data_IF_839384540738
#
_entry.id   IF_839384540738
#
_cell.length_a   1.000
_cell.length_b   1.000
_cell.length_c   1.000
_cell.angle_alpha   90.00
_cell.angle_beta   90.00
_cell.angle_gamma   90.00
#
_symmetry.space_group_name_H-M   'P 1'
#
loop_
_entity.id
_entity.type
_entity.pdbx_description
1 polymer ?
#
# COMPACT_ATOMS: atom_id res chain seq x y z
N UNK A 1 37.92 1.48 -0.02
CA UNK A 1 36.75 1.67 -0.66
C UNK A 1 35.68 2.43 0.57
N UNK A 2 35.32 3.28 -0.67
CA UNK A 2 34.57 3.89 0.54
C UNK A 2 32.69 3.38 0.44
N UNK A 3 32.12 3.12 1.16
CA UNK A 3 31.02 1.81 1.10
C UNK A 3 30.13 3.43 0.85
N UNK A 4 29.58 3.36 -0.55
CA UNK A 4 28.54 4.23 -1.22
C UNK A 4 27.57 3.31 -0.76
N UNK A 5 26.58 4.21 -0.07
CA UNK A 5 25.28 4.37 0.72
C UNK A 5 25.06 4.02 -0.62
N UNK A 6 24.25 2.69 -0.73
CA UNK A 6 23.15 3.08 -1.86
C UNK A 6 22.08 3.75 -1.57
N UNK A 7 21.54 4.37 -2.44
CA UNK A 7 20.43 5.05 -2.16
C UNK A 7 19.24 4.42 -2.49
N UNK A 8 17.83 4.30 -1.73
CA UNK A 8 17.29 3.53 -2.11
C UNK A 8 15.49 4.29 -2.01
N UNK A 9 14.32 4.27 -2.89
CA UNK A 9 13.40 5.50 -3.22
C UNK A 9 12.64 4.47 -2.76
N UNK A 10 11.61 4.52 -1.72
CA UNK A 10 9.87 4.26 -1.74
C UNK A 10 8.84 4.44 -2.15
N UNK A 11 8.03 4.45 -2.65
CA UNK A 11 6.56 4.47 -3.27
C UNK A 11 5.92 3.30 -2.07
N UNK A 12 4.84 4.25 -1.86
CA UNK A 12 3.71 3.51 -1.44
C UNK A 12 2.24 4.04 -1.82
N UNK A 13 1.16 2.96 -1.97
CA UNK A 13 -0.17 3.61 -2.89
C UNK A 13 -0.81 2.25 -2.36
N UNK A 14 -2.39 3.30 -2.25
CA UNK A 14 -3.72 2.12 -2.57
C UNK A 14 -4.44 2.55 -3.73
N UNK A 15 -5.37 1.57 -3.97
CA UNK A 15 -5.98 2.03 -4.98
C UNK A 15 -7.24 1.23 -4.75
N UNK A 16 -8.12 1.23 -5.54
CA UNK A 16 -9.53 0.78 -5.17
C UNK A 16 -9.71 0.34 -6.69
N UNK A 17 -9.99 -1.32 -6.43
CA UNK A 17 -10.26 -2.05 -7.61
C UNK A 17 -11.90 -2.62 -7.62
N UNK A 18 -11.91 -3.57 -8.76
CA UNK A 18 -12.89 -4.00 -9.28
C UNK A 18 -13.85 -4.62 -7.47
N UNK A 19 -14.87 -4.22 -7.81
CA UNK A 19 -16.01 -4.40 -6.83
C UNK A 19 -15.31 -4.24 -5.40
N UNK A 20 -14.96 -2.57 -5.46
CA UNK A 20 -15.14 -1.78 -4.11
C UNK A 20 -13.73 -2.67 -3.18
N UNK A 21 -13.23 -3.35 -3.56
CA UNK A 21 -11.55 -3.67 -2.65
C UNK A 21 -10.67 -2.84 -3.17
N UNK A 22 -10.11 -2.31 -1.44
CA UNK A 22 -9.07 -1.90 -1.60
C UNK A 22 -7.52 -2.68 -1.70
N UNK A 23 -6.53 -2.53 -2.91
CA UNK A 23 -5.28 -2.88 -2.79
C UNK A 23 -4.11 -2.17 -2.83
N UNK A 24 -3.18 -2.08 -1.67
CA UNK A 24 -2.45 -1.42 -1.15
C UNK A 24 -0.79 -2.16 -2.17
N UNK A 25 0.00 -1.42 -2.27
CA UNK A 25 0.96 -1.39 -2.40
C UNK A 25 2.74 -0.91 -2.22
N UNK A 26 3.16 -1.14 -1.63
CA UNK A 26 5.38 -0.19 -2.06
C UNK A 26 5.73 -0.83 -3.08
N UNK A 27 6.78 -0.27 -3.26
CA UNK A 27 7.59 -0.32 -4.37
C UNK A 27 9.08 0.42 -3.43
N UNK A 28 10.39 -0.33 -4.08
CA UNK A 28 11.40 0.11 -3.05
C UNK A 28 12.23 -0.20 -4.58
N UNK A 29 12.71 1.68 -5.05
CA UNK A 29 13.64 1.00 -6.33
C UNK A 29 15.22 1.89 -5.54
N UNK A 30 16.24 1.40 -6.44
CA UNK A 30 17.85 2.06 -6.42
C UNK A 30 17.57 3.10 -7.11
N UNK A 31 19.38 3.83 -7.06
CA UNK A 31 19.33 4.92 -7.93
C UNK A 31 19.54 4.66 -9.33
N UNK A 32 19.35 3.34 -9.93
CA UNK A 32 19.33 2.99 -11.19
C UNK A 32 17.80 2.67 -11.74
N UNK A 33 16.53 3.21 -10.46
CA UNK A 33 15.54 2.55 -10.97
C UNK A 33 15.23 0.76 -10.95
N UNK A 34 15.89 -0.19 -10.19
CA UNK A 34 15.59 -1.36 -10.64
C UNK A 34 14.69 -1.44 -8.95
N UNK A 35 13.87 -2.75 -9.40
CA UNK A 35 13.33 -2.89 -8.40
C UNK A 35 14.31 -3.76 -7.30
N UNK A 36 14.51 -3.17 -5.68
CA UNK A 36 15.15 -3.81 -4.57
C UNK A 36 14.02 -5.05 -3.87
N UNK A 37 12.88 -4.09 -3.50
CA UNK A 37 11.60 -4.46 -2.97
C UNK A 37 10.12 -4.59 -3.83
N UNK A 38 9.57 -5.12 -3.69
CA UNK A 38 8.41 -4.82 -3.90
C UNK A 38 6.77 -5.79 -3.18
N UNK A 39 5.73 -5.26 -2.97
CA UNK A 39 5.08 -6.12 -2.16
C UNK A 39 3.50 -5.63 -2.62
N UNK A 40 2.68 -5.84 -2.62
CA UNK A 40 1.11 -6.22 -2.65
C UNK A 40 0.36 -6.54 -1.79
N UNK A 41 -0.67 -5.97 -1.13
CA UNK A 41 -1.93 -6.80 -0.27
C UNK A 41 -2.48 -7.73 -1.26
N UNK A 42 -2.81 -8.83 -0.54
CA UNK A 42 -4.44 -8.85 -0.94
C UNK A 42 -5.70 -8.09 -1.16
N UNK A 43 -6.62 -8.23 -1.83
CA UNK A 43 -7.88 -6.74 -1.77
C UNK A 43 -8.42 -7.59 -0.69
N UNK A 44 -8.70 -5.86 0.03
CA UNK A 44 -9.06 -6.13 1.70
C UNK A 44 -10.90 -5.26 0.77
N UNK A 45 -11.83 -6.55 1.03
CA UNK A 45 -13.29 -5.84 1.10
C UNK A 45 -13.58 -5.51 2.71
N UNK A 46 -14.14 -4.36 2.74
CA UNK A 46 -15.32 -4.03 4.37
C UNK A 46 -16.12 -5.32 4.24
N UNK A 47 -16.02 -5.26 5.06
CA UNK A 47 -17.41 -6.46 5.81
C UNK A 47 -18.31 -5.11 6.34
N UNK A 48 -19.79 -5.80 6.35
CA UNK A 48 -20.97 -4.92 6.52
C UNK A 48 -21.21 -4.08 7.79
N UNK A 49 -20.26 -4.41 8.70
CA UNK A 49 -20.21 -4.15 9.99
C UNK A 49 -18.98 -3.08 10.25
N UNK A 50 -17.69 -3.14 9.57
CA UNK A 50 -16.69 -2.13 8.96
C UNK A 50 -17.63 -0.79 8.24
N UNK A 51 -18.51 -1.33 7.09
CA UNK A 51 -19.47 -0.31 6.69
C UNK A 51 -20.37 0.67 7.44
N UNK A 52 -21.25 0.24 8.30
CA UNK A 52 -22.39 0.43 9.01
C UNK A 52 -21.00 1.34 10.45
N UNK A 53 -20.22 1.03 10.92
CA UNK A 53 -19.01 1.78 11.78
C UNK A 53 -18.84 3.01 11.85
N UNK A 54 -18.02 2.62 10.49
CA UNK A 54 -17.12 3.48 9.61
C UNK A 54 -17.81 4.73 8.99
N UNK A 55 -18.61 4.60 8.13
CA UNK A 55 -19.47 5.14 6.77
C UNK A 55 -18.20 5.55 6.17
N UNK A 56 -18.82 7.35 6.11
CA UNK A 56 -17.81 8.11 5.22
C UNK A 56 -16.09 7.59 5.74
N UNK A 57 -15.54 7.19 7.16
CA UNK A 57 -14.16 7.37 7.22
C UNK A 57 -14.05 5.56 6.95
N UNK A 58 -14.81 4.98 6.09
CA UNK A 58 -14.30 3.49 5.92
C UNK A 58 -13.14 3.39 5.04
N UNK A 59 -12.60 4.24 3.93
CA UNK A 59 -11.53 4.53 2.85
C UNK A 59 -10.28 5.14 3.74
N UNK A 60 -10.65 5.89 4.90
CA UNK A 60 -9.35 6.06 5.73
C UNK A 60 -8.65 5.35 6.92
N UNK A 61 -9.89 4.13 7.12
CA UNK A 61 -9.67 3.27 7.99
C UNK A 61 -9.61 1.82 7.18
N UNK A 62 -9.71 1.69 5.62
CA UNK A 62 -9.03 0.41 5.03
C UNK A 62 -7.65 0.95 4.51
N UNK A 63 -7.22 2.33 4.39
CA UNK A 63 -5.89 2.12 4.33
C UNK A 63 -4.61 2.33 5.32
N UNK A 64 -5.40 2.61 6.54
CA UNK A 64 -4.48 2.68 7.51
C UNK A 64 -4.01 1.95 8.58
N UNK A 65 -5.41 0.68 8.53
CA UNK A 65 -4.63 -0.47 9.32
C UNK A 65 -4.43 -1.53 8.28
N UNK A 66 -4.41 -1.80 7.39
CA UNK A 66 -3.76 -2.53 5.81
C UNK A 66 -3.12 -2.92 5.19
N UNK A 67 -2.33 -1.49 4.91
CA UNK A 67 -1.84 -1.03 3.30
C UNK A 67 -0.39 -0.25 4.49
N UNK A 68 -0.71 0.19 5.26
CA UNK A 68 0.60 1.05 5.95
C UNK A 68 1.09 0.00 6.96
#
# INVERSE_FOLDING_TARGET
MSDSKKALFGFLTGKVSIANAIIGGYLVLNDLGRPAEFHCTEPVKPNRAQEILFGKTLDSYLYGERIG
#
